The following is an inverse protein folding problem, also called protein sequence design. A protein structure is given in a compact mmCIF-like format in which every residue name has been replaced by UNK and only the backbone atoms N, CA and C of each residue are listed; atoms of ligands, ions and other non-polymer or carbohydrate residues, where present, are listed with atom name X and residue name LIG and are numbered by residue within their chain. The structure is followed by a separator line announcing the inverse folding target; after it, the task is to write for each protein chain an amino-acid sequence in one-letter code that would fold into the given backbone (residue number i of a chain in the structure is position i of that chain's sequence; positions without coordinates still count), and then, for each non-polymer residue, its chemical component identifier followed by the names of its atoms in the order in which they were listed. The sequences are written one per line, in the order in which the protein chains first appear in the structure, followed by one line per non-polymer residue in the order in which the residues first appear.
data_IF_381127781278
#
_entry.id   IF_381127781278
#
_cell.length_a   1.000
_cell.length_b   1.000
_cell.length_c   1.000
_cell.angle_alpha   90.00
_cell.angle_beta   90.00
_cell.angle_gamma   90.00
#
_symmetry.space_group_name_H-M   'P 1'
#
loop_
_entity.id
_entity.type
_entity.pdbx_description
1 polymer ?
#
# COMPACT_ATOMS: atom_id res chain seq x y z
N UNK A 1 -0.67 1.08 -6.16
CA UNK A 1 -2.40 1.02 -5.53
C UNK A 1 -2.37 1.78 -4.29
N UNK A 2 -3.29 2.74 -3.97
CA UNK A 2 -3.66 2.91 -2.86
C UNK A 2 -4.77 2.16 -1.71
N UNK A 3 -4.33 1.70 -1.02
CA UNK A 3 -5.57 0.48 0.27
C UNK A 3 -6.00 1.17 1.27
N UNK A 4 -7.31 1.00 1.49
CA UNK A 4 -7.66 1.95 2.14
C UNK A 4 -8.71 1.01 3.36
N UNK A 5 -8.66 -0.50 2.67
CA UNK A 5 -8.76 -1.54 4.14
C UNK A 5 -8.56 -2.91 3.54
N UNK A 6 -8.85 -4.05 4.37
CA UNK A 6 -8.41 -5.36 4.50
C UNK A 6 -9.18 -6.07 3.18
N UNK A 7 -10.29 -5.63 2.72
CA UNK A 7 -10.88 -5.96 1.30
C UNK A 7 -9.73 -5.74 0.12
N UNK A 8 -9.71 -4.18 0.22
CA UNK A 8 -8.71 -3.67 -0.86
C UNK A 8 -7.36 -3.74 -1.07
N UNK A 9 -6.74 -4.39 -0.16
CA UNK A 9 -5.64 -5.25 -0.08
C UNK A 9 -5.53 -6.83 -0.80
N UNK A 10 -6.91 -7.19 -0.13
CA UNK A 10 -6.89 -8.96 -0.51
C UNK A 10 -7.21 -8.93 -2.04
N UNK A 11 -8.10 -7.76 -2.72
CA UNK A 11 -8.31 -7.59 -3.90
C UNK A 11 -7.47 -6.98 -5.23
N UNK A 12 -6.00 -6.17 -4.39
CA UNK A 12 -5.02 -5.91 -4.97
C UNK A 12 -3.87 -6.97 -5.06
N UNK A 13 -3.52 -8.25 -3.86
CA UNK A 13 -2.87 -9.27 -4.13
C UNK A 13 -3.56 -10.02 -5.07
N UNK A 14 -4.74 -10.31 -5.09
CA UNK A 14 -5.32 -11.12 -6.00
C UNK A 14 -5.11 -10.85 -7.52
N UNK A 15 -5.49 -9.62 -7.43
CA UNK A 15 -4.82 -8.56 -8.83
C UNK A 15 -3.44 -9.11 -9.23
N UNK A 16 -2.79 -8.62 -8.30
CA UNK A 16 -1.27 -8.43 -8.61
C UNK A 16 -0.49 -10.27 -8.91
N UNK A 17 -1.42 -11.12 -7.91
CA UNK A 17 -0.57 -12.47 -8.42
C UNK A 17 -1.43 -13.00 -9.68
N UNK A 18 -2.74 -12.80 -9.90
CA UNK A 18 -3.38 -13.68 -11.47
C UNK A 18 -2.68 -12.63 -12.50
N UNK A 19 -2.05 -11.36 -12.89
CA UNK A 19 -1.66 -10.97 -13.88
C UNK A 19 -0.20 -10.57 -13.95
N UNK A 20 0.66 -11.34 -12.90
CA UNK A 20 1.96 -11.47 -12.77
C UNK A 20 2.23 -9.77 -12.46
N UNK A 21 1.57 -8.87 -11.75
CA UNK A 21 2.50 -7.30 -12.30
C UNK A 21 3.39 -7.04 -12.10
N UNK A 22 3.77 -7.73 -10.56
CA UNK A 22 5.81 -7.83 -10.21
C UNK A 22 6.62 -8.17 -11.50
N UNK A 23 6.19 -8.72 -11.92
CA UNK A 23 7.28 -9.47 -13.16
C UNK A 23 7.66 -8.55 -14.14
N UNK A 24 6.12 -7.84 -14.44
CA UNK A 24 5.99 -6.55 -15.42
C UNK A 24 6.39 -5.55 -15.07
N UNK A 25 6.59 -4.84 -14.01
CA UNK A 25 6.94 -3.69 -13.43
C UNK A 25 6.74 -3.48 -12.33
N UNK A 26 7.18 -2.65 -11.40
CA UNK A 26 7.34 -2.26 -9.89
C UNK A 26 6.11 -1.87 -9.54
N UNK A 27 5.41 -2.94 -9.21
CA UNK A 27 3.82 -2.33 -8.41
C UNK A 27 4.34 -1.97 -6.64
N UNK A 28 3.48 -0.61 -6.69
CA UNK A 28 3.54 0.42 -5.35
C UNK A 28 2.78 0.33 -4.77
N UNK A 29 1.95 -0.10 -3.25
CA UNK A 29 1.18 -0.18 -2.42
C UNK A 29 1.33 0.62 -1.34
N UNK A 30 0.38 1.67 -0.99
CA UNK A 30 0.36 2.93 -0.18
C UNK A 30 -0.70 2.27 0.67
N UNK A 31 -1.14 3.11 1.98
CA UNK A 31 -1.72 2.73 2.81
C UNK A 31 -2.66 3.98 2.43
N UNK A 32 -4.07 4.17 2.63
CA UNK A 32 -4.60 5.52 2.49
C UNK A 32 -4.74 5.99 4.00
N UNK A 33 -4.34 7.53 3.79
CA UNK A 33 -4.64 8.31 4.93
C UNK A 33 -5.48 8.32 6.24
N UNK A 34 -5.20 7.88 7.01
CA UNK A 34 -6.27 7.99 8.04
C UNK A 34 -7.62 7.00 7.69
N UNK A 35 -7.32 5.66 6.94
CA UNK A 35 -8.23 4.79 6.90
C UNK A 35 -7.72 3.45 7.19
N UNK A 36 -6.44 2.92 6.48
CA UNK A 36 -5.26 2.34 7.23
C UNK A 36 -4.08 2.60 7.54
N UNK A 37 -3.66 1.94 8.77
CA UNK A 37 -2.29 2.51 9.39
C UNK A 37 -1.37 1.79 8.28
N UNK A 38 -0.24 2.44 8.47
CA UNK A 38 1.01 1.61 7.53
C UNK A 38 1.48 0.25 8.22
N UNK A 39 1.68 0.23 9.33
CA UNK A 39 1.93 -0.92 9.89
C UNK A 39 0.93 -2.03 9.45
N UNK A 40 -0.11 -1.92 9.61
CA UNK A 40 -0.92 -3.38 9.31
C UNK A 40 -1.01 -3.14 7.83
N UNK A 41 -1.21 -2.61 6.90
CA UNK A 41 -0.77 -2.61 5.58
C UNK A 41 0.79 -3.42 5.77
N UNK A 42 1.75 -3.37 6.20
CA UNK A 42 3.32 -3.79 6.01
C UNK A 42 3.31 -4.83 6.74
N UNK A 43 2.41 -5.38 7.57
CA UNK A 43 2.03 -6.80 7.76
C UNK A 43 2.01 -7.57 7.08
N UNK A 44 0.73 -7.08 6.37
CA UNK A 44 0.08 -8.35 5.16
C UNK A 44 0.79 -8.57 3.91
N UNK A 45 1.76 -7.48 3.44
CA UNK A 45 2.40 -7.54 2.48
C UNK A 45 3.27 -8.79 2.76
N UNK A 46 4.00 -8.78 4.09
CA UNK A 46 4.94 -9.46 4.85
C UNK A 46 4.31 -10.99 4.56
N UNK A 47 3.08 -10.97 5.16
CA UNK A 47 2.34 -12.19 5.43
C UNK A 47 2.40 -13.26 4.08
N UNK A 48 1.91 -12.33 3.68
CA UNK A 48 1.57 -12.43 1.68
C UNK A 48 2.93 -13.28 1.34
N UNK A 49 3.83 -12.75 1.24
CA UNK A 49 5.64 -12.66 0.50
C UNK A 49 5.38 -11.44 -0.85
N UNK A 50 4.68 -10.69 -0.73
CA UNK A 50 4.14 -10.10 -2.15
C UNK A 50 5.20 -9.28 -2.25
N UNK A 51 5.74 -9.24 -3.49
CA UNK A 51 6.71 -8.58 -4.51
C UNK A 51 5.89 -7.04 -4.95
N UNK A 52 6.48 -6.24 -3.99
CA UNK A 52 5.57 -5.03 -4.23
C UNK A 52 6.71 -3.66 -3.45
N UNK A 53 6.42 -2.71 -3.81
CA UNK A 53 7.23 -1.48 -2.97
C UNK A 53 6.69 -0.86 -2.22
N UNK A 54 6.66 -0.98 -0.88
CA UNK A 54 5.85 0.21 0.07
C UNK A 54 6.01 1.24 0.09
N UNK A 55 5.43 2.09 -0.15
CA UNK A 55 5.34 3.57 -0.60
C UNK A 55 4.38 3.65 0.89
N UNK A 56 5.22 5.56 1.59
CA UNK A 56 5.21 6.20 2.40
C UNK A 56 4.56 7.30 2.04
N UNK A 57 3.31 7.94 1.99
CA UNK A 57 3.74 9.44 2.26
C UNK A 57 4.13 10.46 3.36
N UNK A 58 5.32 10.23 2.86
CA UNK A 58 6.24 10.83 4.25
C UNK A 58 6.11 12.05 4.33
N UNK A 59 5.60 13.23 3.17
CA UNK A 59 5.23 14.16 3.56
C UNK A 59 4.23 14.61 4.68
N UNK A 60 3.04 13.98 4.96
CA UNK A 60 2.15 13.80 5.87
C UNK A 60 2.77 13.15 7.24
N UNK A 61 3.30 12.37 6.97
CA UNK A 61 4.25 11.90 8.54
C UNK A 61 5.28 13.04 9.15
N UNK A 62 5.84 13.74 8.00
CA UNK A 62 6.64 14.72 8.60
C UNK A 62 6.07 16.16 9.25
N UNK A 63 4.75 16.49 7.82
CA UNK A 63 4.58 17.63 8.19
C UNK A 63 2.72 17.75 9.13
N UNK A 64 2.61 16.59 9.35
CA UNK A 64 0.88 16.30 9.91
C UNK A 64 0.19 17.03 8.49
N UNK A 65 -0.87 17.11 9.31
CA UNK A 65 -2.35 17.40 8.34
C UNK A 65 -2.05 19.02 7.49
N UNK A 66 -1.04 19.78 7.75
CA UNK A 66 -0.69 21.12 6.86
C UNK A 66 -0.94 21.09 5.47
N UNK A 67 -2.17 21.79 4.99
CA UNK A 67 -2.57 22.04 3.46
C UNK A 67 -1.61 22.65 3.55
N UNK A 68 -0.36 22.88 2.71
CA UNK A 68 0.33 23.84 1.75
C UNK A 68 -0.44 25.20 1.64
N UNK A 69 -0.20 26.46 2.10
CA UNK A 69 -0.49 27.44 1.90
C UNK A 69 -0.16 28.01 0.65
#
# INVERSE_FOLDING_TARGET
MVIASRDDYEWARDVIRQRHLDRLCPVLLSPAQGLLEASSLAEWILADGLNVRFQLQLHKLLWGNMQGK
#
